data_IF_655266824972
#
_entry.id   IF_655266824972
#
_cell.length_a   1.000
_cell.length_b   1.000
_cell.length_c   1.000
_cell.angle_alpha   90.00
_cell.angle_beta   90.00
_cell.angle_gamma   90.00
#
_symmetry.space_group_name_H-M   'P 1'
#
loop_
_entity.id
_entity.type
_entity.pdbx_description
1 polymer ?
#
# COMPACT_ATOMS: atom_id res chain seq x y z
N UNK A 1 61.96 -34.03 66.90
CA UNK A 1 59.79 -33.49 67.30
C UNK A 1 59.73 -32.69 65.64
N UNK A 2 59.37 -33.25 64.55
CA UNK A 2 58.81 -32.31 63.54
C UNK A 2 57.44 -32.67 62.99
N UNK A 3 56.28 -32.38 63.15
CA UNK A 3 55.14 -32.30 62.45
C UNK A 3 54.82 -32.11 60.96
N UNK A 4 54.65 -32.89 60.73
CA UNK A 4 54.23 -32.79 58.86
C UNK A 4 52.82 -32.79 58.82
N UNK A 5 51.76 -31.81 58.46
CA UNK A 5 50.64 -31.52 58.32
C UNK A 5 50.53 -31.91 56.87
N UNK A 6 50.15 -32.99 56.44
CA UNK A 6 49.21 -33.81 55.10
C UNK A 6 47.67 -32.74 55.04
N UNK A 7 48.09 -32.00 54.43
CA UNK A 7 46.94 -31.70 53.40
C UNK A 7 46.47 -32.35 52.61
N UNK A 8 44.99 -32.95 52.14
CA UNK A 8 44.67 -33.73 51.31
C UNK A 8 44.69 -32.76 49.69
N UNK A 9 45.47 -34.02 48.55
CA UNK A 9 45.16 -33.40 47.71
C UNK A 9 44.03 -32.95 46.34
N UNK A 10 42.37 -33.49 47.20
CA UNK A 10 41.18 -33.40 46.86
C UNK A 10 40.33 -31.96 46.68
N UNK A 11 41.08 -31.24 47.78
CA UNK A 11 40.50 -29.82 47.96
C UNK A 11 40.65 -28.20 46.94
N UNK A 12 41.96 -28.86 46.66
CA UNK A 12 42.76 -28.27 45.62
C UNK A 12 41.57 -27.92 44.39
N UNK A 13 41.62 -29.40 43.68
CA UNK A 13 40.89 -29.39 42.48
C UNK A 13 39.66 -28.95 42.22
N UNK A 14 38.85 -28.82 43.49
CA UNK A 14 37.25 -28.16 43.13
C UNK A 14 36.80 -27.20 43.04
N UNK A 15 37.84 -26.42 43.62
CA UNK A 15 38.23 -24.92 43.77
C UNK A 15 38.47 -24.24 42.59
N UNK A 16 39.10 -25.09 41.84
CA UNK A 16 39.72 -24.30 40.47
C UNK A 16 38.44 -24.70 39.05
N UNK A 17 38.18 -25.70 39.68
CA UNK A 17 37.17 -26.25 38.33
C UNK A 17 35.59 -25.10 38.67
N UNK A 18 35.34 -25.12 40.10
CA UNK A 18 34.45 -23.94 39.76
C UNK A 18 34.51 -22.63 39.80
N UNK A 19 35.98 -21.91 39.80
CA UNK A 19 36.32 -20.95 39.40
C UNK A 19 36.32 -20.70 37.86
N UNK A 20 36.94 -21.74 37.15
CA UNK A 20 36.92 -21.79 35.76
C UNK A 20 35.22 -22.04 34.83
N UNK A 21 34.36 -22.28 36.03
CA UNK A 21 32.94 -22.40 35.25
C UNK A 21 31.97 -20.84 35.56
N UNK A 22 32.44 -19.71 36.71
CA UNK A 22 31.96 -19.17 36.63
C UNK A 22 32.82 -17.31 35.81
N UNK A 23 33.86 -18.10 35.26
CA UNK A 23 34.14 -17.29 34.57
C UNK A 23 33.64 -17.09 32.92
N UNK A 24 33.59 -18.19 33.12
CA UNK A 24 33.11 -18.81 31.67
C UNK A 24 31.10 -18.59 31.63
N UNK A 25 30.71 -18.14 32.54
CA UNK A 25 29.50 -17.64 32.94
C UNK A 25 29.25 -16.35 32.86
N UNK A 26 30.41 -15.20 32.82
CA UNK A 26 30.74 -13.89 32.53
C UNK A 26 30.87 -13.78 31.26
N UNK A 27 31.42 -14.58 30.50
CA UNK A 27 31.36 -14.41 28.82
C UNK A 27 30.38 -14.53 27.99
N UNK A 28 29.61 -15.02 28.74
CA UNK A 28 27.93 -15.64 28.06
C UNK A 28 27.18 -14.73 27.57
N UNK A 29 27.14 -13.48 28.34
CA UNK A 29 26.06 -12.36 28.09
C UNK A 29 26.57 -11.22 26.77
N UNK A 30 27.25 -11.24 26.16
CA UNK A 30 27.48 -11.03 25.16
C UNK A 30 27.04 -11.11 23.74
N UNK A 31 25.63 -11.80 23.40
CA UNK A 31 25.11 -11.98 22.23
C UNK A 31 25.52 -11.01 21.78
N UNK A 32 26.07 -10.45 20.38
CA UNK A 32 25.69 -8.88 19.70
C UNK A 32 24.20 -8.86 19.29
N UNK A 33 23.57 -7.97 20.27
CA UNK A 33 21.99 -7.07 20.18
C UNK A 33 21.92 -6.80 18.97
N UNK A 34 21.23 -7.12 17.92
CA UNK A 34 21.14 -7.24 16.49
C UNK A 34 20.87 -5.31 16.65
N UNK A 35 22.06 -4.66 16.35
CA UNK A 35 22.54 -2.83 16.46
C UNK A 35 21.64 -2.80 15.14
N UNK A 36 20.09 -1.67 15.45
CA UNK A 36 18.91 -1.47 15.00
C UNK A 36 19.41 -0.82 14.49
N UNK A 37 19.85 -0.22 13.33
CA UNK A 37 20.43 0.96 13.10
C UNK A 37 19.20 1.54 12.58
N UNK A 38 18.99 2.78 13.39
CA UNK A 38 18.14 3.39 13.18
C UNK A 38 17.90 4.49 12.08
N UNK A 39 17.50 4.19 11.07
CA UNK A 39 17.21 4.52 9.90
C UNK A 39 16.23 5.56 10.06
N UNK A 40 16.83 7.15 9.87
CA UNK A 40 16.07 7.85 10.21
C UNK A 40 15.27 8.23 9.09
N UNK A 41 14.22 7.51 8.60
CA UNK A 41 13.60 7.72 7.53
C UNK A 41 11.95 7.59 7.98
N UNK A 42 10.88 7.90 7.44
CA UNK A 42 9.53 7.90 8.01
C UNK A 42 8.58 8.11 7.07
N UNK A 43 7.52 8.10 7.00
CA UNK A 43 6.52 8.70 6.36
C UNK A 43 5.28 9.38 7.52
N UNK A 44 5.75 10.55 7.70
CA UNK A 44 4.63 11.21 8.98
C UNK A 44 3.20 11.65 8.31
N UNK A 45 2.46 11.63 8.85
CA UNK A 45 0.90 12.57 8.77
C UNK A 45 1.15 13.59 9.08
N UNK A 46 0.84 14.48 7.73
CA UNK A 46 0.79 16.19 7.59
C UNK A 46 -0.63 16.73 7.68
N UNK A 47 -2.04 15.84 7.27
CA UNK A 47 -3.13 16.05 7.44
C UNK A 47 -3.86 14.51 7.47
N UNK A 48 -4.79 14.76 8.21
CA UNK A 48 -6.12 13.81 8.46
C UNK A 48 -7.33 14.04 8.35
N UNK A 49 -8.56 13.56 7.73
CA UNK A 49 -10.19 13.62 8.20
C UNK A 49 -10.41 12.38 7.97
N UNK A 50 -12.09 12.47 8.42
CA UNK A 50 -12.80 11.25 8.68
C UNK A 50 -12.01 10.24 9.44
N UNK A 51 -11.99 8.99 9.49
CA UNK A 51 -11.46 7.91 10.30
C UNK A 51 -10.26 7.48 9.77
N UNK A 52 -9.48 7.66 10.05
CA UNK A 52 -8.29 6.97 9.60
C UNK A 52 -7.37 6.25 10.51
N UNK A 53 -6.90 4.84 10.54
CA UNK A 53 -6.38 4.63 11.58
C UNK A 53 -5.06 3.87 11.62
N UNK A 54 -3.99 4.10 12.13
CA UNK A 54 -2.49 3.91 12.46
C UNK A 54 -2.62 2.42 12.61
N UNK A 55 -1.43 2.16 11.73
CA UNK A 55 -1.63 0.66 12.32
C UNK A 55 0.36 0.64 12.69
N UNK A 56 0.73 0.16 13.72
CA UNK A 56 1.81 -0.25 14.31
C UNK A 56 2.40 -1.17 15.20
N UNK A 57 3.45 -2.29 14.50
CA UNK A 57 3.80 -3.42 15.55
C UNK A 57 2.28 -4.03 16.11
N UNK A 58 1.14 -4.43 15.23
CA UNK A 58 0.01 -5.51 15.66
C UNK A 58 -0.96 -4.64 16.18
N UNK A 59 -0.63 -3.64 16.74
CA UNK A 59 -1.78 -2.16 17.41
C UNK A 59 -2.26 -1.29 16.47
N UNK A 60 -3.40 -1.20 16.54
CA UNK A 60 -4.18 0.20 15.88
C UNK A 60 -4.60 1.23 16.90
N UNK A 61 -4.70 2.25 16.15
CA UNK A 61 -4.90 3.31 16.92
C UNK A 61 -5.43 4.89 16.10
N UNK A 62 -6.66 5.42 16.21
CA UNK A 62 -6.74 6.88 15.52
C UNK A 62 -5.46 7.47 14.95
N UNK A 63 -4.80 7.67 13.98
CA UNK A 63 -4.00 8.66 13.56
C UNK A 63 -3.87 10.16 14.17
N UNK A 64 -2.62 10.43 14.40
CA UNK A 64 -2.58 11.88 14.89
C UNK A 64 -1.36 12.83 13.88
N UNK A 65 -1.91 14.00 13.58
CA UNK A 65 -0.70 14.90 13.00
C UNK A 65 0.81 14.83 13.27
N UNK A 66 2.14 14.54 12.65
CA UNK A 66 2.85 14.36 13.07
C UNK A 66 3.30 12.90 13.67
N UNK A 67 1.95 11.87 13.73
CA UNK A 67 2.85 10.48 13.72
C UNK A 67 3.64 9.93 12.49
N UNK A 68 4.01 8.92 12.82
CA UNK A 68 5.38 8.50 11.74
C UNK A 68 5.31 6.55 11.55
N UNK A 69 5.29 6.67 9.98
CA UNK A 69 5.61 5.50 9.66
C UNK A 69 6.88 4.96 9.49
N UNK A 70 7.79 4.10 10.48
CA UNK A 70 8.58 4.45 10.82
C UNK A 70 9.58 2.71 10.70
N UNK A 71 8.44 2.15 10.97
CA UNK A 71 9.09 0.43 10.67
C UNK A 71 7.76 -0.23 9.72
N UNK A 72 8.88 -1.90 9.26
CA UNK A 72 8.22 -2.24 8.29
C UNK A 72 6.95 -2.82 8.82
N UNK A 73 5.96 -2.91 8.45
CA UNK A 73 4.17 -3.23 8.96
C UNK A 73 3.96 -2.03 9.46
N UNK A 74 4.53 -0.95 9.38
CA UNK A 74 3.39 0.59 9.71
C UNK A 74 2.71 0.72 8.66
N UNK A 75 1.40 1.06 9.36
CA UNK A 75 0.46 1.12 8.05
C UNK A 75 -0.56 2.15 8.88
N UNK A 76 -1.39 2.91 7.26
CA UNK A 76 -2.60 3.39 7.50
C UNK A 76 -3.55 3.18 6.82
N UNK A 77 -5.01 2.55 7.48
CA UNK A 77 -6.05 2.92 6.65
C UNK A 77 -7.33 3.79 6.63
N UNK A 78 -7.82 3.86 5.65
CA UNK A 78 -9.16 5.12 5.61
C UNK A 78 -10.28 4.36 5.58
N UNK A 79 -11.53 5.16 5.94
CA UNK A 79 -12.58 4.93 5.93
C UNK A 79 -13.57 5.44 4.93
N UNK A 80 -14.68 5.39 4.83
CA UNK A 80 -15.33 6.23 3.69
C UNK A 80 -15.41 7.57 4.32
N UNK A 81 -15.09 8.30 3.02
CA UNK A 81 -15.03 10.05 3.18
C UNK A 81 -14.39 10.48 4.07
N UNK A 82 -12.38 9.31 3.95
CA UNK A 82 -11.63 9.34 4.74
C UNK A 82 -10.64 10.01 4.09
N UNK A 83 -9.57 10.65 4.33
CA UNK A 83 -7.92 10.73 3.81
C UNK A 83 -7.21 11.35 4.21
N UNK A 84 -5.78 10.80 4.37
CA UNK A 84 -4.51 11.34 5.16
C UNK A 84 -3.40 11.73 4.10
N UNK A 85 -2.57 12.80 4.41
CA UNK A 85 -1.65 13.18 3.58
C UNK A 85 -0.46 12.48 4.50
N UNK A 86 0.59 12.34 3.66
CA UNK A 86 2.03 11.50 4.00
C UNK A 86 3.39 12.15 3.75
N UNK A 87 4.26 13.12 4.49
CA UNK A 87 5.51 13.65 3.93
C UNK A 87 6.27 12.28 3.81
N UNK A 88 6.76 12.10 2.43
CA UNK A 88 8.18 11.10 2.57
C UNK A 88 8.79 11.46 2.94
N UNK A 89 9.58 11.39 4.64
CA UNK A 89 11.22 12.47 4.93
C UNK A 89 10.96 13.74 4.31
N UNK A 90 11.55 14.07 5.40
CA UNK A 90 11.52 15.70 4.75
C UNK A 90 11.69 16.34 3.55
N UNK A 91 10.83 17.27 2.77
CA UNK A 91 11.60 17.61 1.43
C UNK A 91 11.41 16.69 0.26
N UNK A 92 11.25 15.50 0.21
CA UNK A 92 11.30 14.41 -0.90
C UNK A 92 9.35 14.83 -1.92
N UNK A 93 8.24 14.65 -0.79
CA UNK A 93 7.22 14.93 -1.48
C UNK A 93 6.27 14.13 -0.78
N UNK A 94 4.75 14.07 -1.18
CA UNK A 94 3.72 13.75 -0.05
C UNK A 94 2.81 12.64 -1.03
N UNK A 95 2.54 11.52 -0.46
CA UNK A 95 1.44 10.76 -0.83
C UNK A 95 0.15 10.91 -0.12
N UNK A 96 -0.72 11.47 -1.13
CA UNK A 96 -2.39 11.46 -0.65
C UNK A 96 -2.92 10.15 -0.54
N UNK A 97 -3.27 9.29 0.59
CA UNK A 97 -4.04 8.26 0.94
C UNK A 97 -5.23 8.87 0.90
N UNK A 98 -6.27 8.16 0.03
CA UNK A 98 -7.61 8.40 -0.25
C UNK A 98 -8.62 8.01 0.49
N UNK A 99 -10.33 7.75 0.05
CA UNK A 99 -10.67 7.03 1.62
C UNK A 99 -10.94 5.05 0.84
N UNK A 100 -11.20 4.52 1.74
CA UNK A 100 -11.13 3.03 1.47
C UNK A 100 -9.73 1.93 0.67
N UNK A 101 -8.99 3.04 1.11
CA UNK A 101 -7.66 2.83 1.28
C UNK A 101 -6.52 1.87 2.56
N UNK A 102 -5.61 0.97 1.90
CA UNK A 102 -4.58 0.63 2.81
C UNK A 102 -3.10 1.23 2.29
N UNK A 103 -2.51 1.43 3.40
CA UNK A 103 -0.94 1.34 3.26
C UNK A 103 -0.11 0.92 3.95
N UNK A 104 0.76 0.12 3.34
CA UNK A 104 1.65 0.00 4.67
C UNK A 104 3.27 -0.19 4.06
N UNK A 105 4.40 0.22 5.20
CA UNK A 105 5.64 0.01 5.00
C UNK A 105 5.55 -1.58 4.65
N UNK A 106 6.83 -1.68 3.73
CA UNK A 106 7.40 -2.97 3.60
C UNK A 106 9.05 -2.89 3.69
N UNK A 107 9.51 -1.60 3.31
CA UNK A 107 10.80 -1.36 3.59
C UNK A 107 11.41 0.34 3.60
N UNK A 108 12.38 0.89 4.57
CA UNK A 108 12.81 1.75 4.05
C UNK A 108 14.03 1.49 4.61
N UNK A 109 14.97 2.38 3.58
CA UNK A 109 16.34 1.87 3.81
C UNK A 109 17.17 3.32 3.10
N UNK A 110 18.41 3.32 3.48
CA UNK A 110 19.56 3.87 2.62
C UNK A 110 20.61 3.18 1.96
N UNK A 111 20.71 3.60 0.59
CA UNK A 111 21.49 2.97 -0.20
C UNK A 111 23.33 3.80 0.40
N UNK A 112 23.96 3.03 0.00
CA UNK A 112 25.80 3.30 -0.18
C UNK A 112 25.68 4.61 -0.36
N UNK A 113 25.31 5.30 -1.27
CA UNK A 113 25.23 6.61 -2.15
C UNK A 113 24.56 7.58 -1.39
N UNK A 114 24.04 6.88 -0.25
CA UNK A 114 23.02 8.42 0.67
C UNK A 114 21.88 7.98 -0.12
N UNK A 115 21.19 6.87 -0.80
CA UNK A 115 19.93 7.16 -1.69
C UNK A 115 18.75 6.88 -0.76
N UNK A 116 17.74 7.29 -1.01
CA UNK A 116 16.93 7.18 -0.33
C UNK A 116 16.01 5.84 -0.62
N UNK A 117 15.74 4.52 -0.14
CA UNK A 117 14.84 3.49 -1.07
C UNK A 117 13.64 3.17 0.01
N UNK A 118 12.35 3.16 -0.21
CA UNK A 118 11.50 3.09 0.16
C UNK A 118 10.49 1.90 -0.98
N UNK A 119 9.62 1.33 0.02
CA UNK A 119 9.26 0.30 -0.31
C UNK A 119 7.37 0.32 0.35
N UNK A 120 6.40 0.73 -0.09
CA UNK A 120 5.41 0.73 0.57
C UNK A 120 4.51 -0.71 -0.25
N UNK A 121 3.26 -0.84 -0.11
CA UNK A 121 2.25 -1.75 -0.31
C UNK A 121 0.86 -1.33 0.12
N UNK A 122 0.40 -1.31 -1.13
CA UNK A 122 -1.40 -0.59 -1.47
C UNK A 122 -2.43 -1.93 -1.89
N UNK A 123 -2.83 -2.82 -0.83
CA UNK A 123 -3.28 -4.14 -1.44
C UNK A 123 -4.66 -3.79 -2.07
N UNK A 124 -5.38 -2.83 -1.41
CA UNK A 124 -6.22 -1.55 -2.21
C UNK A 124 -6.68 -0.53 -1.94
N UNK A 125 -7.47 0.32 -2.68
CA UNK A 125 -7.98 1.65 -2.62
C UNK A 125 -7.20 2.40 -3.52
N UNK A 126 -6.87 3.84 -3.31
CA UNK A 126 -6.10 4.62 -4.04
C UNK A 126 -5.05 5.78 -3.84
N UNK A 127 -4.24 5.81 -4.17
CA UNK A 127 -3.27 6.41 -4.06
C UNK A 127 -2.73 7.95 -4.61
N UNK A 128 -2.48 8.73 -4.13
CA UNK A 128 -1.93 9.70 -5.44
C UNK A 128 -0.28 10.68 -4.83
N UNK A 129 0.70 10.57 -5.57
CA UNK A 129 1.84 10.96 -4.99
C UNK A 129 2.65 12.22 -6.29
N UNK A 130 2.67 12.61 -4.88
CA UNK A 130 3.94 13.94 -5.68
C UNK A 130 5.46 13.97 -4.72
N UNK A 131 6.32 13.24 -5.78
CA UNK A 131 7.69 13.23 -5.21
C UNK A 131 8.66 14.23 -6.10
N UNK A 132 9.23 14.79 -5.47
CA UNK A 132 10.61 15.72 -6.66
C UNK A 132 11.78 14.23 -7.11
N UNK A 133 11.96 15.13 -7.85
CA UNK A 133 13.12 14.57 -8.46
C UNK A 133 14.30 13.84 -7.54
N UNK A 134 14.98 12.34 -7.49
CA UNK A 134 16.03 11.88 -6.80
C UNK A 134 17.23 12.40 -7.33
N UNK A 135 17.84 13.03 -6.19
CA UNK A 135 19.39 13.56 -6.46
C UNK A 135 20.50 12.05 -6.43
N UNK A 136 20.07 10.73 -5.83
CA UNK A 136 21.12 9.94 -5.74
C UNK A 136 20.71 8.76 -6.45
N UNK A 137 21.75 7.94 -6.77
CA UNK A 137 21.45 6.81 -7.80
C UNK A 137 20.79 6.37 -7.14
N UNK A 138 21.00 5.87 -5.99
CA UNK A 138 20.41 4.57 -4.31
C UNK A 138 18.86 4.94 -4.86
N UNK A 139 18.29 6.19 -5.19
CA UNK A 139 17.15 6.55 -4.62
C UNK A 139 15.83 5.97 -5.31
N UNK A 140 15.15 5.59 -4.63
CA UNK A 140 13.56 5.03 -5.31
C UNK A 140 12.64 5.00 -4.33
N UNK A 141 11.40 5.27 -5.21
CA UNK A 141 9.71 4.72 -4.39
C UNK A 141 9.85 3.62 -4.91
N UNK A 142 9.15 2.48 -4.31
CA UNK A 142 8.24 1.43 -4.91
C UNK A 142 6.85 0.77 -4.51
N UNK A 143 6.30 0.61 -4.96
CA UNK A 143 4.80 0.14 -4.12
C UNK A 143 5.10 -0.91 -5.05
N UNK A 144 4.21 -1.68 -4.29
CA UNK A 144 3.26 -2.99 -4.26
C UNK A 144 1.89 -3.27 -4.16
N UNK A 145 1.31 -3.58 -5.64
CA UNK A 145 -0.21 -4.27 -5.36
C UNK A 145 -0.06 -5.80 -5.74
N UNK A 146 -1.69 -6.23 -5.52
CA UNK A 146 -1.63 -7.30 -5.39
C UNK A 146 -1.45 -7.82 -7.42
N UNK A 147 -1.73 -6.97 -8.40
CA UNK A 147 -0.60 -7.03 -9.83
C UNK A 147 0.37 -6.64 -10.09
N UNK A 148 1.34 -6.20 -9.27
CA UNK A 148 2.73 -6.23 -9.56
C UNK A 148 3.76 -4.54 -8.58
N UNK A 149 4.68 -4.02 -9.14
CA UNK A 149 5.12 -3.51 -8.43
C UNK A 149 5.40 -2.22 -9.79
N UNK A 150 5.15 -0.91 -9.00
CA UNK A 150 5.16 0.43 -9.50
C UNK A 150 6.53 1.39 -8.84
N UNK A 151 7.65 1.73 -9.65
CA UNK A 151 8.80 1.80 -8.95
C UNK A 151 8.74 3.09 -9.76
N UNK A 152 9.24 4.51 -8.77
CA UNK A 152 9.25 5.70 -9.35
C UNK A 152 10.65 6.39 -9.12
N UNK A 153 11.41 7.79 -9.39
CA UNK A 153 12.18 8.26 -9.61
C UNK A 153 11.85 9.95 -9.98
N UNK A 154 11.41 10.02 -8.55
CA UNK A 154 10.35 11.90 -8.53
C UNK A 154 9.33 11.41 -9.85
N UNK A 155 8.32 11.39 -9.20
CA UNK A 155 7.14 11.32 -10.77
C UNK A 155 5.87 11.91 -9.66
N UNK A 156 5.07 12.56 -10.39
CA UNK A 156 3.78 13.00 -9.84
C UNK A 156 2.78 11.92 -10.87
N UNK A 157 1.84 11.02 -10.12
CA UNK A 157 1.17 9.81 -10.48
C UNK A 157 0.10 9.50 -9.50
N UNK A 158 -0.60 9.10 -10.10
CA UNK A 158 -1.85 8.19 -9.21
C UNK A 158 -2.21 6.90 -9.66
N UNK A 159 -2.48 5.94 -8.41
CA UNK A 159 -2.75 4.70 -8.53
C UNK A 159 -4.30 4.04 -7.86
N UNK A 160 -4.78 3.29 -8.36
CA UNK A 160 -5.87 2.92 -7.89
C UNK A 160 -6.06 1.56 -8.44
N UNK A 161 -6.22 0.40 -6.54
CA UNK A 161 -6.42 -0.79 -6.78
C UNK A 161 -7.73 -1.23 -6.32
N UNK A 162 -8.12 -2.09 -7.31
CA UNK A 162 -9.67 -2.62 -7.09
C UNK A 162 -10.08 -3.79 -6.40
N UNK A 163 -11.03 -4.15 -5.66
CA UNK A 163 -11.09 -5.57 -4.64
C UNK A 163 -9.84 -6.57 -5.15
N UNK A 164 -10.46 -7.09 -6.68
CA UNK A 164 -9.93 -8.28 -7.37
C UNK A 164 -8.31 -7.80 -7.82
N UNK A 165 -7.51 -6.95 -7.05
CA UNK A 165 -6.29 -6.82 -7.25
C UNK A 165 -5.83 -5.76 -8.49
N UNK A 166 -6.89 -5.71 -9.15
CA UNK A 166 -6.59 -4.75 -10.66
C UNK A 166 -6.04 -2.97 -10.45
N UNK A 167 -4.95 -3.22 -10.92
CA UNK A 167 -4.38 -2.05 -10.75
C UNK A 167 -4.34 -0.79 -11.74
N UNK A 168 -5.04 0.28 -11.69
CA UNK A 168 -4.81 1.51 -12.49
C UNK A 168 -4.03 2.12 -12.13
N UNK A 169 -2.76 3.03 -13.51
CA UNK A 169 -2.27 3.91 -12.82
C UNK A 169 -1.88 5.01 -13.99
N UNK A 170 -2.01 6.03 -13.81
CA UNK A 170 -1.61 7.46 -14.41
C UNK A 170 -0.55 8.36 -13.77
N UNK A 171 0.02 8.23 -14.79
CA UNK A 171 1.44 9.85 -14.66
C UNK A 171 1.33 10.63 -15.25
N UNK A 172 1.21 12.03 -14.25
CA UNK A 172 0.80 13.30 -14.94
C UNK A 172 2.60 13.89 -15.04
N UNK A 173 3.50 13.65 -14.39
CA UNK A 173 5.06 14.16 -14.59
C UNK A 173 5.94 13.33 -14.53
N UNK A 174 7.49 13.08 -15.13
CA UNK A 174 8.40 12.25 -14.61
C UNK A 174 7.74 10.45 -15.84
N UNK A 175 7.76 9.72 -15.12
CA UNK A 175 7.81 8.24 -15.62
C UNK A 175 7.51 7.26 -14.49
N UNK A 176 6.76 6.13 -14.74
CA UNK A 176 6.56 5.10 -13.52
C UNK A 176 6.98 3.57 -14.51
N UNK A 177 7.76 2.68 -13.73
CA UNK A 177 7.98 1.74 -14.78
C UNK A 177 6.93 0.62 -13.39
N UNK A 178 5.48 0.20 -14.24
CA UNK A 178 5.81 -1.12 -13.95
C UNK A 178 5.41 -2.16 -14.17
N UNK A 179 6.07 -3.32 -12.96
CA UNK A 179 6.45 -4.78 -13.41
C UNK A 179 5.65 -5.55 -12.79
N UNK A 180 5.48 -6.62 -13.47
CA UNK A 180 4.61 -7.76 -13.14
C UNK A 180 4.76 -8.91 -14.82
N UNK A 181 4.71 -10.07 -13.78
CA UNK A 181 5.47 -11.45 -14.73
C UNK A 181 6.27 -11.53 -15.19
N UNK A 182 7.69 -11.03 -15.00
CA UNK A 182 8.64 -10.55 -15.49
C UNK A 182 8.79 -9.55 -16.33
N UNK A 183 7.89 -9.36 -16.58
CA UNK A 183 7.94 -7.65 -17.38
C UNK A 183 7.93 -6.70 -17.50
N UNK A 184 8.62 -5.66 -17.88
CA UNK A 184 8.56 -4.25 -17.45
C UNK A 184 8.01 -3.47 -18.47
N UNK A 185 6.97 -1.99 -17.90
CA UNK A 185 6.84 -1.33 -19.10
C UNK A 185 6.50 0.11 -18.57
N UNK A 186 7.11 1.02 -19.00
CA UNK A 186 6.78 2.31 -18.77
C UNK A 186 6.18 3.16 -19.24
N UNK A 187 5.59 3.95 -18.13
CA UNK A 187 4.42 4.73 -18.36
C UNK A 187 4.78 6.35 -18.10
N UNK A 188 5.37 6.59 -19.03
CA UNK A 188 6.01 7.68 -18.99
C UNK A 188 4.47 9.15 -18.62
N UNK A 189 4.92 10.56 -18.33
CA UNK A 189 4.23 11.60 -18.07
C UNK A 189 3.03 11.74 -19.41
N UNK A 190 1.92 11.67 -19.18
CA UNK A 190 0.93 11.56 -20.07
C UNK A 190 0.46 10.37 -20.55
N UNK A 191 0.89 9.35 -19.87
CA UNK A 191 0.01 8.27 -20.34
C UNK A 191 -0.51 7.36 -18.74
N UNK A 192 -1.05 6.37 -18.91
CA UNK A 192 -1.42 5.82 -18.13
C UNK A 192 -1.51 4.47 -18.42
N UNK A 193 -1.40 3.13 -17.16
CA UNK A 193 -1.77 1.79 -17.95
C UNK A 193 -2.84 0.77 -16.47
N UNK A 194 -2.80 -0.31 -17.38
CA UNK A 194 -3.40 -1.62 -16.34
C UNK A 194 -2.75 -2.41 -16.29
N UNK A 195 -2.56 -2.87 -14.52
CA UNK A 195 -1.95 -4.11 -14.47
C UNK A 195 -2.99 -5.08 -13.88
N UNK A 196 -3.73 -6.54 -14.36
CA UNK A 196 -4.04 -7.50 -13.76
C UNK A 196 -3.40 -8.37 -13.01
N UNK A 197 -3.88 -8.94 -11.41
CA UNK A 197 -2.95 -10.14 -11.33
C UNK A 197 -2.75 -10.93 -11.86
N UNK A 198 -1.54 -11.78 -12.16
CA UNK A 198 -1.06 -12.83 -12.89
C UNK A 198 -1.37 -12.76 -14.12
N UNK A 199 -1.08 -11.73 -14.73
CA UNK A 199 -0.66 -10.41 -16.15
C UNK A 199 0.14 -10.06 -15.78
N UNK A 200 1.05 -9.67 -17.37
CA UNK A 200 2.17 -8.68 -17.29
C UNK A 200 1.58 -7.59 -17.44
N UNK A 201 1.77 -5.96 -17.44
CA UNK A 201 1.59 -5.10 -17.96
C UNK A 201 1.32 -4.45 -18.72
N UNK A 202 0.10 -4.07 -19.45
CA UNK A 202 -0.61 -3.75 -20.45
C UNK A 202 0.78 -2.44 -20.66
N UNK A 203 0.51 -2.28 -22.55
CA UNK A 203 1.41 -1.21 -23.14
C UNK A 203 0.74 0.40 -22.23
N UNK A 204 1.74 1.15 -22.31
CA UNK A 204 1.43 2.46 -21.70
C UNK A 204 0.28 3.60 -22.80
N UNK A 205 -0.84 3.94 -22.96
CA UNK A 205 -1.63 4.24 -23.67
C UNK A 205 -2.40 5.96 -23.23
N UNK A 206 -2.57 7.01 -24.23
CA UNK A 206 -2.85 8.03 -23.04
C UNK A 206 -3.64 8.21 -22.36
N UNK A 207 -3.17 9.51 -21.26
CA UNK A 207 -3.75 9.20 -20.05
C UNK A 207 -5.43 10.14 -20.76
N UNK A 208 -6.52 9.62 -20.64
CA UNK A 208 -7.74 10.42 -20.64
C UNK A 208 -8.61 10.87 -19.33
N UNK A 209 -7.95 10.65 -18.30
CA UNK A 209 -8.88 11.39 -17.00
C UNK A 209 -10.07 11.46 -17.45
N UNK A 210 -11.04 10.43 -17.69
CA UNK A 210 -12.42 10.27 -18.49
C UNK A 210 -13.40 9.86 -17.59
N UNK A 211 -14.24 10.72 -16.80
CA UNK A 211 -15.14 10.17 -15.50
C UNK A 211 -16.60 9.49 -16.48
N UNK A 212 -16.60 9.45 -17.81
CA UNK A 212 -17.78 8.74 -18.32
C UNK A 212 -18.39 7.72 -17.94
N UNK A 213 -19.61 6.96 -17.58
CA UNK A 213 -20.06 5.56 -17.49
C UNK A 213 -21.22 5.24 -18.69
N UNK A 214 -21.02 4.60 -19.32
CA UNK A 214 -22.30 3.74 -20.06
C UNK A 214 -22.36 2.52 -19.56
N UNK A 215 -23.69 3.10 -19.48
CA UNK A 215 -24.37 2.07 -18.70
C UNK A 215 -25.46 1.28 -19.58
N UNK A 216 -26.04 0.16 -19.59
CA UNK A 216 -27.88 -0.83 -19.49
C UNK A 216 -28.23 -1.26 -18.39
N UNK A 217 -29.44 -1.03 -17.91
CA UNK A 217 -30.38 -1.24 -16.53
C UNK A 217 -31.66 -2.58 -17.62
N UNK A 218 -31.79 -3.78 -16.94
CA UNK A 218 -32.46 -4.59 -17.53
C UNK A 218 -33.34 -5.31 -16.17
N UNK A 219 -34.47 -5.39 -16.49
CA UNK A 219 -35.74 -5.95 -15.51
C UNK A 219 -35.62 -7.59 -16.03
N UNK A 220 -35.24 -8.25 -14.31
CA UNK A 220 -35.17 -9.41 -14.81
C UNK A 220 -36.17 -10.31 -13.68
N UNK A 221 -37.14 -11.28 -14.07
CA UNK A 221 -38.02 -11.85 -13.15
C UNK A 221 -37.02 -13.09 -13.49
N UNK A 222 -36.74 -13.78 -11.87
CA UNK A 222 -36.25 -15.20 -11.71
C UNK A 222 -37.38 -15.79 -10.30
N UNK A 223 -38.14 -16.97 -10.53
CA UNK A 223 -39.12 -17.37 -9.06
C UNK A 223 -39.53 -16.47 -8.75
N UNK A 224 -40.25 -15.49 -9.25
CA UNK A 224 -40.99 -14.16 -8.59
C UNK A 224 -40.38 -13.39 -8.38
N UNK A 225 -38.85 -13.55 -7.44
CA UNK A 225 -38.38 -12.29 -7.24
C UNK A 225 -37.90 -11.45 -8.71
N UNK A 226 -38.21 -10.04 -8.26
CA UNK A 226 -37.97 -8.78 -9.36
C UNK A 226 -37.08 -8.76 -9.17
N UNK A 227 -36.02 -8.31 -9.89
CA UNK A 227 -34.13 -7.81 -9.86
C UNK A 227 -33.85 -7.03 -11.24
N UNK A 228 -32.87 -6.43 -10.85
CA UNK A 228 -32.04 -5.20 -11.67
C UNK A 228 -30.54 -6.01 -12.22
N UNK A 229 -30.79 -5.92 -13.05
CA UNK A 229 -29.41 -6.11 -13.82
C UNK A 229 -28.58 -4.88 -14.41
N UNK A 230 -27.96 -4.49 -13.60
CA UNK A 230 -26.84 -3.33 -14.39
C UNK A 230 -25.00 -3.96 -14.96
N UNK A 231 -25.66 -3.29 -16.15
CA UNK A 231 -24.68 -3.44 -17.31
C UNK A 231 -24.22 -1.84 -16.99
N UNK A 232 -22.29 -1.98 -16.57
CA UNK A 232 -22.01 -0.71 -17.21
C UNK A 232 -20.30 -1.15 -17.58
N UNK A 233 -19.87 0.11 -17.79
CA UNK A 233 -18.42 0.48 -18.54
C UNK A 233 -17.92 1.49 -18.21
N UNK A 234 -17.15 1.66 -18.08
CA UNK A 234 -16.22 3.14 -17.53
C UNK A 234 -14.69 2.74 -18.20
N UNK A 235 -13.73 3.69 -19.02
CA UNK A 235 -12.20 3.29 -18.79
C UNK A 235 -11.66 2.46 -17.85
N UNK A 236 -10.40 1.42 -18.16
CA UNK A 236 -9.71 0.26 -18.02
C UNK A 236 -9.22 0.61 -16.71
N UNK A 237 -8.54 1.94 -16.67
CA UNK A 237 -8.05 2.03 -15.42
C UNK A 237 -8.88 2.78 -14.17
N UNK A 238 -9.78 2.98 -14.39
CA UNK A 238 -11.18 3.38 -13.56
C UNK A 238 -11.45 2.68 -12.43
N UNK A 239 -12.02 2.87 -11.61
CA UNK A 239 -12.27 2.11 -10.28
C UNK A 239 -14.10 2.72 -10.30
N UNK A 240 -15.09 1.72 -10.21
CA UNK A 240 -16.27 2.02 -10.02
C UNK A 240 -16.78 2.15 -8.43
N UNK A 241 -17.52 2.53 -8.31
CA UNK A 241 -18.18 2.35 -6.76
C UNK A 241 -20.21 2.01 -7.19
N UNK A 242 -20.54 1.41 -6.68
CA UNK A 242 -22.05 1.15 -6.27
C UNK A 242 -22.23 1.32 -5.41
N UNK A 243 -23.28 2.81 -4.92
CA UNK A 243 -23.11 3.22 -3.51
C UNK A 243 -21.62 3.40 -2.62
N UNK A 244 -21.63 3.06 -1.84
CA UNK A 244 -19.89 3.12 -1.35
C UNK A 244 -19.49 1.53 -1.48
N UNK A 245 -20.11 1.18 -2.30
CA UNK A 245 -19.65 -0.67 -2.86
C UNK A 245 -18.66 -0.32 -3.52
N UNK A 246 -17.27 -0.76 -3.68
CA UNK A 246 -16.30 -1.06 -4.90
C UNK A 246 -16.62 -2.23 -5.63
N UNK A 247 -16.98 -2.20 -6.72
CA UNK A 247 -16.69 -3.24 -8.02
C UNK A 247 -15.46 -3.45 -9.01
N UNK A 248 -15.68 -4.59 -8.47
CA UNK A 248 -14.52 -5.23 -10.05
C UNK A 248 -14.64 -4.84 -11.10
N UNK A 249 -13.93 -4.44 -12.25
CA UNK A 249 -13.98 -4.49 -12.89
C UNK A 249 -13.54 -5.37 -14.32
N UNK A 250 -13.50 -5.95 -15.43
CA UNK A 250 -12.65 -6.40 -16.25
C UNK A 250 -11.67 -5.70 -16.97
N UNK A 251 -10.85 -6.34 -18.04
CA UNK A 251 -10.15 -5.65 -18.30
C UNK A 251 -10.43 -4.30 -19.56
N UNK A 252 -11.63 -4.67 -19.87
CA UNK A 252 -11.92 -3.35 -20.55
C UNK A 252 -13.12 -2.24 -19.88
N UNK A 253 -12.74 -2.36 -18.54
CA UNK A 253 -14.17 -1.65 -17.58
C UNK A 253 -15.14 -1.88 -17.21
N UNK A 254 -15.48 -3.07 -18.00
CA UNK A 254 -16.94 -3.63 -17.82
C UNK A 254 -17.08 -4.29 -16.17
N UNK A 255 -18.61 -3.55 -16.09
CA UNK A 255 -18.76 -4.26 -14.48
C UNK A 255 -20.23 -5.05 -14.79
N UNK A 256 -20.66 -5.96 -14.15
CA UNK A 256 -22.77 -6.13 -14.03
C UNK A 256 -22.90 -6.55 -12.79
N UNK A 257 -23.53 -6.15 -12.37
CA UNK A 257 -24.48 -6.44 -10.62
C UNK A 257 -25.77 -6.61 -11.12
N UNK A 258 -26.59 -7.37 -10.14
CA UNK A 258 -27.64 -7.74 -9.85
C UNK A 258 -28.00 -7.49 -8.29
N UNK A 259 -29.40 -6.54 -9.05
CA UNK A 259 -29.80 -5.49 -7.44
C UNK A 259 -31.12 -6.31 -6.97
N UNK A 260 -31.90 -6.30 -6.11
CA UNK A 260 -33.33 -6.81 -6.07
C UNK A 260 -34.23 -5.20 -6.59
N UNK A 261 -35.08 -5.38 -7.06
CA UNK A 261 -35.72 -4.98 -7.66
C UNK A 261 -36.87 -3.96 -6.84
N UNK A 262 -37.03 -4.22 -5.70
CA UNK A 262 -37.64 -3.28 -4.48
C UNK A 262 -37.43 -2.19 -4.23
N UNK A 263 -35.85 -2.46 -4.38
CA UNK A 263 -35.31 -0.91 -3.18
C UNK A 263 -34.72 0.15 -3.60
N UNK A 264 -34.92 -0.05 -5.07
CA UNK A 264 -34.10 1.15 -5.99
C UNK A 264 -34.91 2.24 -6.92
N UNK A 265 -35.20 3.52 -6.46
CA UNK A 265 -35.50 4.20 -7.26
C UNK A 265 -34.75 5.05 -7.81
N UNK A 266 -33.46 4.83 -7.73
CA UNK A 266 -32.25 6.22 -8.04
C UNK A 266 -31.03 4.63 -7.65
N UNK A 267 -29.78 4.92 -7.96
CA UNK A 267 -28.70 4.69 -8.42
C UNK A 267 -28.04 4.78 -8.46
N UNK A 268 -26.63 5.25 -7.05
CA UNK A 268 -25.48 6.30 -7.15
C UNK A 268 -24.22 5.37 -8.06
N UNK A 269 -23.37 5.94 -9.20
CA UNK A 269 -22.37 4.66 -9.36
C UNK A 269 -21.42 5.73 -9.48
N UNK A 270 -20.69 5.88 -8.43
CA UNK A 270 -19.51 6.65 -8.56
C UNK A 270 -17.96 6.26 -9.88
N UNK A 271 -17.61 7.16 -10.72
CA UNK A 271 -16.27 6.51 -11.44
C UNK A 271 -15.03 7.40 -10.58
N UNK A 272 -14.42 6.67 -10.75
CA UNK A 272 -13.10 6.98 -9.75
C UNK A 272 -11.69 7.09 -10.93
N UNK A 273 -10.72 7.90 -11.17
CA UNK A 273 -9.56 8.13 -11.94
C UNK A 273 -8.52 7.60 -11.36
N UNK A 274 -7.24 7.35 -11.73
CA UNK A 274 -6.81 7.09 -10.72
C UNK A 274 -5.69 8.41 -10.38
N UNK A 275 -6.42 9.47 -10.60
CA UNK A 275 -5.41 11.10 -9.97
C UNK A 275 -6.72 11.48 -9.57
N UNK A 276 -7.58 10.82 -8.88
CA UNK A 276 -8.38 11.13 -8.00
C UNK A 276 -9.87 12.14 -8.57
N UNK A 277 -9.56 12.12 -10.02
CA UNK A 277 -10.87 12.95 -10.39
C UNK A 277 -12.40 12.15 -10.04
N UNK A 278 -13.18 12.28 -9.57
CA UNK A 278 -14.21 11.73 -9.20
C UNK A 278 -15.92 12.35 -9.88
N UNK A 279 -16.74 11.51 -10.65
CA UNK A 279 -18.01 11.50 -10.57
C UNK A 279 -19.00 10.70 -10.37
N UNK A 280 -20.07 11.17 -9.49
CA UNK A 280 -21.52 10.53 -9.54
C UNK A 280 -22.49 10.68 -10.39
N UNK A 281 -22.67 9.31 -10.98
CA UNK A 281 -24.10 9.38 -12.30
C UNK A 281 -24.76 9.04 -11.10
N UNK A 282 -26.53 9.47 -11.32
CA UNK A 282 -27.60 8.95 -10.64
C UNK A 282 -28.15 8.46 -12.26
N UNK A 283 -28.33 6.67 -12.31
CA UNK A 283 -28.88 6.18 -12.82
C UNK A 283 -30.79 6.22 -11.91
N UNK A 284 -31.20 7.00 -13.03
CA UNK A 284 -33.20 6.83 -12.76
C UNK A 284 -33.38 5.18 -13.32
N UNK A 285 -33.85 4.52 -12.16
CA UNK A 285 -34.71 3.45 -12.46
C UNK A 285 -35.97 3.67 -12.56
N UNK A 286 -36.70 3.62 -13.79
CA UNK A 286 -38.24 3.76 -13.74
C UNK A 286 -38.69 1.96 -13.75
N UNK A 287 -39.11 2.30 -12.62
CA UNK A 287 -39.61 0.81 -12.02
C UNK A 287 -41.06 0.35 -13.41
#
# INVERSE_FOLDING_TARGET
MQLNLFLPRHVLLITTATLLLLVLFELAEALPRPVTVRINRWLAIRQNWGQVTYQQQGNSRTVKQGDRLQAVGDGVTTGKRSGTTLEVDTGIGFIQVTENTKLKVRSLGIASDNGRMTALEVPYGQVRLQLRRFNHRGSYLKIQTPAGVSAVRGTVFGMSVQPNGKTGLATLSGGVATTAQGKTVLVPAGFQNLTLPGETPSPAVPLRDDTTLNYKVERQIKASLRSLRIQGQVDAVNSVFVGDTPQATDRHGRFSLLLPAASVQTLQVTVLTPLGRRQVHELSIRL
#
